data_IF_081914098726
#
_entry.id   IF_081914098726
#
_cell.length_a   1.000
_cell.length_b   1.000
_cell.length_c   1.000
_cell.angle_alpha   90.00
_cell.angle_beta   90.00
_cell.angle_gamma   90.00
#
_symmetry.space_group_name_H-M   'P 1'
#
loop_
_entity.id
_entity.type
_entity.pdbx_description
1 polymer ?
#
# COMPACT_ATOMS: atom_id res chain seq x y z
N UNK A 1 -3.51 15.10 -36.78
CA UNK A 1 -3.42 14.88 -34.91
C UNK A 1 -4.70 14.53 -34.97
N UNK A 2 -5.02 13.33 -34.35
CA UNK A 2 -5.64 12.30 -33.68
C UNK A 2 -6.23 13.05 -32.55
N UNK A 3 -6.98 13.50 -32.26
CA UNK A 3 -7.99 14.05 -30.95
C UNK A 3 -7.87 12.62 -30.44
N UNK A 4 -6.83 11.70 -29.34
CA UNK A 4 -7.16 11.13 -28.29
C UNK A 4 -8.07 11.41 -27.21
N UNK A 5 -8.40 12.62 -26.83
CA UNK A 5 -9.45 13.23 -25.55
C UNK A 5 -10.21 13.77 -26.18
N UNK A 6 -11.61 12.86 -26.34
CA UNK A 6 -13.29 13.42 -26.65
C UNK A 6 -13.43 14.10 -25.79
N UNK A 7 -13.71 14.20 -24.40
CA UNK A 7 -13.98 14.64 -23.15
C UNK A 7 -12.95 15.19 -22.53
N UNK A 8 -13.71 16.41 -21.56
CA UNK A 8 -12.34 16.99 -20.75
C UNK A 8 -13.41 17.09 -19.49
N UNK A 9 -13.24 16.91 -18.34
CA UNK A 9 -13.94 17.82 -16.94
C UNK A 9 -13.22 17.94 -16.58
N UNK A 10 -13.75 19.28 -15.46
CA UNK A 10 -12.88 20.07 -14.96
C UNK A 10 -13.20 18.95 -13.70
N UNK A 11 -12.19 19.05 -13.10
CA UNK A 11 -12.13 18.52 -11.11
C UNK A 11 -11.97 19.80 -10.44
N UNK A 12 -13.05 19.83 -9.49
CA UNK A 12 -12.77 20.93 -8.56
C UNK A 12 -12.48 20.10 -7.33
N UNK A 13 -11.50 20.40 -6.45
CA UNK A 13 -10.87 19.75 -5.51
C UNK A 13 -11.68 20.37 -4.32
N UNK A 14 -12.17 19.08 -3.21
CA UNK A 14 -12.88 19.45 -2.02
C UNK A 14 -11.69 19.43 -0.89
N UNK A 15 -11.93 20.52 -0.18
CA UNK A 15 -10.63 20.44 0.91
C UNK A 15 -11.61 19.48 1.64
N UNK A 16 -10.36 18.82 2.19
CA UNK A 16 -10.62 17.84 3.74
C UNK A 16 -9.66 18.59 5.05
N UNK A 17 -10.75 18.47 6.23
CA UNK A 17 -9.49 18.94 7.20
C UNK A 17 -9.33 17.43 7.88
N UNK A 18 -8.07 17.08 7.92
CA UNK A 18 -7.76 15.95 8.46
C UNK A 18 -7.59 16.24 10.36
N UNK A 19 -7.85 16.04 11.11
CA UNK A 19 -8.08 16.02 12.63
C UNK A 19 -6.66 15.43 13.19
N UNK A 20 -5.49 15.52 12.35
CA UNK A 20 -4.27 15.14 12.91
C UNK A 20 -2.89 15.62 12.37
N UNK A 21 -2.34 16.27 13.20
CA UNK A 21 -1.45 17.49 13.23
C UNK A 21 0.15 16.76 12.61
N UNK A 22 0.32 15.36 12.76
CA UNK A 22 1.78 15.32 12.81
C UNK A 22 2.00 14.02 11.24
N UNK A 23 0.69 14.80 10.24
CA UNK A 23 1.34 14.22 8.77
C UNK A 23 2.23 14.67 8.06
N UNK A 24 3.66 14.60 8.35
CA UNK A 24 4.90 15.29 7.56
C UNK A 24 5.19 15.04 6.37
N UNK A 25 5.02 13.82 5.69
CA UNK A 25 5.34 13.77 4.15
C UNK A 25 5.01 12.01 3.76
N UNK A 26 3.15 12.63 3.55
CA UNK A 26 2.66 11.34 2.86
C UNK A 26 2.76 11.21 1.43
N UNK A 27 3.65 9.80 1.36
CA UNK A 27 3.90 9.43 0.05
C UNK A 27 3.25 8.30 -1.02
N UNK A 28 2.47 7.83 0.22
CA UNK A 28 1.08 6.78 -0.58
C UNK A 28 -0.14 6.97 -0.11
N UNK A 29 -1.12 7.06 -1.21
CA UNK A 29 -2.57 7.33 -0.80
C UNK A 29 -2.95 6.08 -0.98
N UNK A 30 -4.65 5.61 -0.30
CA UNK A 30 -5.47 4.43 -0.56
C UNK A 30 -6.44 4.82 -0.18
N UNK A 31 -7.92 4.77 -0.66
CA UNK A 31 -9.06 4.41 0.28
C UNK A 31 -9.81 2.95 -0.08
N UNK A 32 -9.86 2.59 1.12
CA UNK A 32 -10.27 1.00 1.71
C UNK A 32 -11.26 1.14 2.69
N UNK A 33 -12.27 0.38 2.26
CA UNK A 33 -13.02 0.43 3.62
C UNK A 33 -13.81 1.51 4.32
N UNK A 34 -14.27 2.67 3.57
CA UNK A 34 -14.13 4.19 3.81
C UNK A 34 -13.50 4.44 5.03
N UNK A 35 -12.03 4.59 4.59
CA UNK A 35 -10.98 5.03 5.19
C UNK A 35 -9.88 5.67 4.45
N UNK A 36 -9.58 6.56 4.63
CA UNK A 36 -8.01 7.14 3.98
C UNK A 36 -6.98 6.89 4.34
N UNK A 37 -5.96 5.62 3.87
CA UNK A 37 -4.62 5.43 4.63
C UNK A 37 -4.02 6.15 3.71
N UNK A 38 -3.15 6.86 4.74
CA UNK A 38 -1.70 7.25 4.04
C UNK A 38 -0.66 6.36 4.78
N UNK A 39 0.67 6.60 4.20
CA UNK A 39 1.70 6.18 4.29
C UNK A 39 3.11 7.31 4.28
N UNK A 40 3.34 7.16 5.39
CA UNK A 40 4.68 8.70 6.05
C UNK A 40 5.65 7.77 6.75
N UNK A 41 7.08 8.21 6.10
CA UNK A 41 8.00 7.61 6.47
C UNK A 41 8.41 8.29 7.91
N UNK A 42 7.85 8.99 8.31
CA UNK A 42 8.44 10.00 9.46
C UNK A 42 7.65 9.28 10.31
N UNK A 43 6.86 9.26 10.79
CA UNK A 43 5.72 8.28 11.91
C UNK A 43 6.06 7.11 12.21
N UNK A 44 6.41 7.03 13.50
CA UNK A 44 6.23 5.52 14.76
C UNK A 44 6.20 4.64 14.17
N UNK A 45 4.88 4.23 13.06
CA UNK A 45 4.05 3.19 12.48
C UNK A 45 4.15 3.18 10.93
N UNK A 46 4.24 2.54 9.81
CA UNK A 46 4.17 3.28 8.25
C UNK A 46 2.69 4.02 7.54
N UNK A 47 1.57 3.80 8.37
CA UNK A 47 0.50 4.03 8.02
C UNK A 47 -0.35 4.91 8.93
N UNK A 48 -1.37 5.81 8.75
CA UNK A 48 -1.80 6.18 9.80
C UNK A 48 -3.27 6.83 8.73
N UNK A 49 -4.50 6.11 9.04
CA UNK A 49 -6.34 5.43 8.69
C UNK A 49 -6.83 6.72 9.11
N UNK A 50 -7.64 7.37 8.18
CA UNK A 50 -8.61 8.30 8.60
C UNK A 50 -10.09 7.70 8.01
N UNK A 51 -11.41 8.28 8.56
CA UNK A 51 -12.40 8.23 7.98
C UNK A 51 -12.63 9.03 6.66
N UNK A 52 -13.34 8.87 5.68
CA UNK A 52 -13.03 9.31 4.30
C UNK A 52 -13.97 10.10 4.33
N UNK A 53 -14.97 10.01 5.35
CA UNK A 53 -16.73 11.36 4.90
C UNK A 53 -16.17 12.04 5.71
N UNK A 54 -15.72 11.93 7.00
CA UNK A 54 -15.55 13.24 8.05
C UNK A 54 -14.10 13.68 8.15
N UNK A 55 -13.34 12.90 8.15
CA UNK A 55 -11.50 13.07 8.04
C UNK A 55 -11.26 12.99 9.42
N UNK A 56 -11.61 12.26 10.52
CA UNK A 56 -11.38 11.80 11.64
C UNK A 56 -10.44 10.92 11.80
N UNK A 57 -9.51 11.37 12.57
CA UNK A 57 -8.35 9.86 12.48
C UNK A 57 -8.86 8.76 13.52
N UNK A 58 -8.39 8.16 12.67
CA UNK A 58 -8.80 6.56 13.12
C UNK A 58 -7.58 5.67 14.15
N UNK A 59 -6.63 5.89 13.43
CA UNK A 59 -5.20 5.34 14.40
C UNK A 59 -4.01 4.91 13.23
N UNK A 60 -2.93 4.50 13.75
CA UNK A 60 -2.26 4.32 13.03
C UNK A 60 -1.74 2.99 13.31
N UNK A 61 -1.26 2.02 12.01
CA UNK A 61 -0.86 0.78 12.21
C UNK A 61 0.61 0.83 11.35
N UNK A 62 0.63 -0.42 11.17
CA UNK A 62 2.00 -1.53 10.74
C UNK A 62 2.93 -0.80 11.29
N UNK A 63 3.75 -1.30 12.19
CA UNK A 63 4.86 -1.39 12.66
C UNK A 63 5.97 -1.40 12.28
N UNK A 64 6.87 -0.54 12.12
CA UNK A 64 8.28 -0.27 11.57
C UNK A 64 9.26 -1.76 13.10
N UNK A 65 9.83 -2.25 11.79
CA UNK A 65 10.96 -3.34 12.99
C UNK A 65 11.35 -4.56 12.18
N UNK A 66 11.94 -5.60 12.65
CA UNK A 66 12.12 -6.99 12.15
C UNK A 66 11.35 -7.91 12.76
N UNK A 67 10.70 -7.68 13.63
CA UNK A 67 9.76 -8.62 14.27
C UNK A 67 8.88 -8.85 13.55
N UNK A 68 7.78 -10.25 13.78
CA UNK A 68 6.58 -10.61 13.74
C UNK A 68 5.60 -9.84 13.12
N UNK A 69 5.13 -9.31 12.09
CA UNK A 69 4.11 -8.85 11.94
C UNK A 69 4.24 -7.39 11.85
N UNK A 70 5.75 -7.14 11.58
CA UNK A 70 6.45 -5.59 11.21
C UNK A 70 6.96 -5.51 9.86
N UNK A 71 7.27 -4.56 9.58
CA UNK A 71 8.13 -3.65 8.21
C UNK A 71 8.79 -3.54 8.27
N UNK A 72 9.86 -3.49 7.45
CA UNK A 72 10.83 -2.56 7.40
C UNK A 72 11.10 -1.25 6.53
N UNK A 73 10.35 -1.92 4.67
CA UNK A 73 10.32 -1.02 4.02
C UNK A 73 9.67 -0.47 2.90
N UNK A 74 8.60 0.00 3.20
CA UNK A 74 7.06 0.21 2.26
C UNK A 74 7.56 0.71 0.51
N UNK A 75 7.65 -0.20 -0.37
CA UNK A 75 7.80 0.83 -1.61
C UNK A 75 6.44 0.45 -2.33
N UNK A 76 5.06 -0.44 -2.13
CA UNK A 76 4.13 -0.15 -2.80
C UNK A 76 2.76 -0.15 -2.10
N UNK A 77 1.68 0.21 -2.15
CA UNK A 77 0.84 0.58 -1.42
C UNK A 77 -0.94 0.24 -2.15
N UNK A 78 -1.35 -0.72 -2.33
CA UNK A 78 -2.85 -0.36 -3.69
C UNK A 78 -3.64 -1.31 -2.97
N UNK A 79 -4.88 -0.73 -3.34
CA UNK A 79 -5.99 -1.59 -3.05
C UNK A 79 -6.75 -2.74 -3.84
N UNK A 80 -7.05 -3.68 -3.57
CA UNK A 80 -7.68 -4.74 -4.43
C UNK A 80 -8.72 -5.82 -3.45
N UNK A 81 -9.91 -5.44 -3.75
CA UNK A 81 -10.99 -5.76 -3.46
C UNK A 81 -11.01 -4.98 -1.90
N UNK A 82 -11.68 -5.38 -1.43
CA UNK A 82 -11.52 -4.48 0.09
C UNK A 82 -10.09 -4.40 1.01
N UNK A 83 -8.96 -5.35 0.53
CA UNK A 83 -7.68 -5.57 1.27
C UNK A 83 -6.83 -4.19 0.64
N UNK A 84 -6.00 -4.32 1.29
CA UNK A 84 -4.99 -3.42 1.09
C UNK A 84 -3.31 -4.12 1.07
N UNK A 85 -2.90 -3.74 0.08
CA UNK A 85 -1.85 -4.98 -0.18
C UNK A 85 -0.42 -3.85 -0.27
N UNK A 86 0.30 -4.36 0.60
CA UNK A 86 2.14 -3.60 0.59
C UNK A 86 2.92 -4.74 0.21
N UNK A 87 4.17 -3.60 -0.69
CA UNK A 87 5.49 -4.49 -0.74
C UNK A 87 6.27 -4.11 0.20
N UNK A 88 7.30 -4.93 1.32
CA UNK A 88 8.03 -4.45 2.14
C UNK A 88 9.38 -5.03 1.20
N UNK A 89 9.82 -4.24 0.72
CA UNK A 89 11.30 -4.50 0.31
C UNK A 89 12.51 -5.09 1.10
N UNK A 90 12.54 -4.42 2.19
CA UNK A 90 13.25 -4.48 3.47
C UNK A 90 13.39 -6.12 4.07
N UNK A 91 12.25 -6.61 4.09
CA UNK A 91 11.84 -7.75 4.03
C UNK A 91 11.40 -8.97 3.23
N UNK A 92 11.40 -8.41 1.86
CA UNK A 92 10.74 -9.04 0.69
C UNK A 92 9.68 -10.25 1.02
N UNK A 93 8.47 -9.11 1.74
CA UNK A 93 7.52 -9.80 1.80
C UNK A 93 6.54 -9.09 0.99
N UNK A 94 5.64 -9.38 0.76
CA UNK A 94 3.71 -9.20 0.47
C UNK A 94 3.01 -9.13 1.32
N UNK A 95 2.70 -7.54 2.10
CA UNK A 95 1.58 -7.67 3.17
C UNK A 95 0.60 -7.60 2.27
N UNK A 96 -0.66 -8.72 2.94
CA UNK A 96 -2.22 -8.36 3.06
C UNK A 96 -2.71 -7.71 4.32
N UNK A 97 -3.28 -6.75 4.15
CA UNK A 97 -3.60 -5.76 5.13
C UNK A 97 -5.27 -5.71 5.26
N UNK A 98 -6.06 -6.85 5.70
CA UNK A 98 -7.56 -6.96 5.83
C UNK A 98 -7.63 -5.57 7.07
N UNK A 99 -8.23 -4.25 7.11
CA UNK A 99 -9.13 -3.57 7.17
C UNK A 99 -10.23 -3.62 7.50
N UNK A 100 -10.49 -3.34 9.57
CA UNK A 100 -12.09 -3.29 9.61
C UNK A 100 -12.09 -1.43 9.49
N UNK A 101 -12.97 -1.62 9.17
CA UNK A 101 -14.02 -0.31 9.10
C UNK A 101 -14.25 0.43 10.37
N UNK A 102 -14.96 -0.04 11.49
CA UNK A 102 -14.84 0.40 12.58
C UNK A 102 -13.50 0.58 13.48
N UNK A 103 -12.74 -0.81 13.11
CA UNK A 103 -11.59 -0.19 14.20
C UNK A 103 -10.19 -0.40 13.65
N UNK A 104 -9.48 0.02 13.32
CA UNK A 104 -8.14 0.46 12.86
C UNK A 104 -6.86 -0.38 13.61
N UNK A 105 -7.43 -0.66 15.10
CA UNK A 105 -6.61 -1.67 15.54
C UNK A 105 -6.25 -2.71 15.50
N UNK A 106 -7.00 -3.16 15.24
CA UNK A 106 -7.92 -4.83 15.17
C UNK A 106 -7.20 -5.35 12.77
N UNK A 107 -6.64 -4.93 12.68
CA UNK A 107 -6.22 -5.16 11.49
C UNK A 107 -5.44 -6.80 11.51
N UNK A 108 -5.96 -7.48 10.23
CA UNK A 108 -5.16 -8.86 10.21
C UNK A 108 -4.40 -8.26 9.17
N UNK A 109 -3.51 -9.00 9.66
CA UNK A 109 -2.31 -8.95 8.43
C UNK A 109 -1.63 -10.72 8.05
N UNK A 110 -1.30 -10.92 6.73
CA UNK A 110 -0.51 -11.98 6.58
C UNK A 110 0.31 -11.36 5.66
N UNK A 111 1.65 -12.41 5.23
CA UNK A 111 3.00 -11.86 4.95
C UNK A 111 3.13 -12.91 4.18
N UNK A 112 3.51 -12.78 2.69
CA UNK A 112 3.59 -13.64 2.03
C UNK A 112 5.23 -13.45 1.20
N UNK A 113 6.24 -14.39 2.00
CA UNK A 113 7.66 -14.52 1.36
C UNK A 113 7.80 -14.45 0.39
N UNK A 114 8.50 -13.59 -0.86
CA UNK A 114 8.58 -13.81 -2.03
C UNK A 114 10.25 -14.80 -1.57
N UNK A 115 10.04 -16.05 -2.04
CA UNK A 115 11.26 -16.73 -2.07
C UNK A 115 12.08 -16.25 -3.16
N UNK A 116 12.94 -15.78 -2.72
CA UNK A 116 14.40 -15.88 -3.95
C UNK A 116 14.92 -16.76 -3.90
N UNK A 117 14.38 -17.50 -5.31
CA UNK A 117 15.15 -19.03 -5.98
C UNK A 117 16.26 -18.16 -6.49
N UNK A 118 17.10 -19.12 -7.53
CA UNK A 118 18.47 -19.07 -8.26
C UNK A 118 17.67 -17.73 -10.16
N UNK A 119 16.57 -18.15 -9.84
CA UNK A 119 15.91 -17.16 -10.84
C UNK A 119 15.44 -15.98 -10.68
N UNK A 120 15.27 -15.30 -9.30
CA UNK A 120 14.39 -14.13 -8.59
C UNK A 120 15.62 -13.74 -7.92
N UNK A 121 15.86 -12.59 -8.28
CA UNK A 121 17.46 -11.80 -8.00
C UNK A 121 16.96 -10.44 -6.39
N UNK A 122 15.64 -9.90 -7.17
CA UNK A 122 15.66 -8.92 -6.41
C UNK A 122 14.30 -8.01 -7.13
N UNK A 123 13.14 -7.92 -6.40
CA UNK A 123 12.27 -6.81 -6.97
C UNK A 123 12.16 -5.64 -6.32
N UNK A 124 11.91 -4.85 -7.06
CA UNK A 124 12.08 -3.23 -6.89
C UNK A 124 10.66 -2.85 -6.83
N UNK A 125 9.49 -3.98 -7.06
CA UNK A 125 8.21 -3.51 -6.94
C UNK A 125 7.31 -4.53 -7.41
N UNK A 126 6.30 -4.48 -6.38
CA UNK A 126 5.58 -5.91 -6.74
C UNK A 126 4.01 -5.11 -6.43
N UNK A 127 3.13 -5.42 -7.62
CA UNK A 127 1.61 -4.97 -7.69
C UNK A 127 1.35 -6.20 -7.82
N UNK A 128 -0.11 -6.08 -7.17
CA UNK A 128 -1.10 -7.21 -6.67
C UNK A 128 -2.11 -7.01 -8.43
N UNK A 129 -2.34 -8.34 -9.20
CA UNK A 129 -3.14 -8.01 -10.49
C UNK A 129 -4.59 -8.37 -9.97
N UNK A 130 -4.51 -9.42 -8.84
CA UNK A 130 -5.93 -9.55 -8.18
C UNK A 130 -5.06 -9.99 -6.86
N UNK A 131 -5.90 -11.01 -5.98
CA UNK A 131 -5.68 -11.36 -4.78
C UNK A 131 -4.71 -12.93 -5.14
N UNK A 132 -4.30 -13.10 -6.06
CA UNK A 132 -4.12 -14.70 -6.07
C UNK A 132 -2.51 -14.20 -6.72
N UNK A 133 -2.96 -13.52 -8.18
CA UNK A 133 -1.76 -12.64 -8.62
C UNK A 133 -0.94 -11.83 -8.72
N UNK A 134 0.42 -11.53 -8.64
CA UNK A 134 1.12 -10.19 -8.63
C UNK A 134 1.94 -9.79 -10.01
N UNK A 135 2.30 -9.23 -10.27
CA UNK A 135 3.22 -8.44 -11.21
C UNK A 135 4.76 -7.98 -10.11
N UNK A 136 5.73 -8.38 -10.79
CA UNK A 136 7.21 -7.50 -10.29
C UNK A 136 7.77 -7.15 -11.15
N UNK A 137 8.81 -6.06 -10.94
CA UNK A 137 9.61 -5.47 -11.73
C UNK A 137 10.76 -5.69 -10.85
N UNK A 138 12.29 -5.98 -11.58
CA UNK A 138 12.96 -6.08 -11.12
C UNK A 138 14.21 -6.48 -11.81
N UNK A 139 15.40 -7.22 -11.00
CA UNK A 139 16.21 -8.43 -11.35
C UNK A 139 16.28 -9.63 -11.19
N UNK A 140 15.39 -10.46 -12.39
CA UNK A 140 14.96 -11.66 -12.75
C UNK A 140 15.80 -11.81 -13.67
N UNK A 141 16.27 -13.38 -13.63
CA UNK A 141 17.30 -13.87 -14.83
C UNK A 141 16.60 -14.01 -15.65
N UNK A 142 17.27 -13.17 -17.33
CA UNK A 142 16.55 -12.89 -18.31
C UNK A 142 15.33 -12.19 -18.41
N UNK A 143 14.90 -11.35 -17.51
CA UNK A 143 13.59 -10.64 -17.51
C UNK A 143 13.49 -9.63 -17.08
N UNK A 144 12.68 -8.49 -16.53
CA UNK A 144 12.72 -7.53 -16.05
C UNK A 144 10.99 -7.45 -15.34
N UNK A 145 10.19 -8.34 -15.53
CA UNK A 145 9.17 -8.08 -15.18
C UNK A 145 8.65 -9.89 -15.27
N UNK A 146 8.10 -10.03 -14.03
CA UNK A 146 7.45 -11.60 -13.86
C UNK A 146 6.21 -11.60 -13.20
N UNK A 147 4.96 -12.56 -13.11
CA UNK A 147 3.81 -13.07 -12.80
C UNK A 147 4.52 -14.05 -11.58
N UNK A 148 3.78 -13.52 -10.55
CA UNK A 148 3.88 -14.67 -9.05
C UNK A 148 2.36 -14.50 -9.04
N UNK A 149 2.48 -16.15 -8.35
CA UNK A 149 1.45 -17.10 -8.13
C UNK A 149 1.59 -17.20 -6.85
#
# INVERSE_FOLDING_TARGET
MLNLFTEQHNIIPNEMTLEFDSIRNPYMISCVNQNIILADIFQPTFMTAFDEETGKYMGNFLTKGNGPGEFIHLLSMQKVGEKLFVWDSGSSNIGIIDINKDSIGSYTSELIPLRQDSTFISAFQVFPLNENYFVSSGVIKGNRFAILD
#
